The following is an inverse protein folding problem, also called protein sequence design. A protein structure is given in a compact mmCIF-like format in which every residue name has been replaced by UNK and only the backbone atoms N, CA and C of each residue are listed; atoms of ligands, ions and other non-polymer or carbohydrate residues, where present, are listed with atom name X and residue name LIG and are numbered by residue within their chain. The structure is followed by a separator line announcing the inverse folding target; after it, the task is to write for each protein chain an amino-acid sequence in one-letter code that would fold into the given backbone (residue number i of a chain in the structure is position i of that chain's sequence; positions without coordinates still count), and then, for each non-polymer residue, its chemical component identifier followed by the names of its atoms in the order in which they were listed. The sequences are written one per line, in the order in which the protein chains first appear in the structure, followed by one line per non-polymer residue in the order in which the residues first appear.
data_IF_488161397962
#
_entry.id   IF_488161397962
#
_cell.length_a   1.000
_cell.length_b   1.000
_cell.length_c   1.000
_cell.angle_alpha   90.00
_cell.angle_beta   90.00
_cell.angle_gamma   90.00
#
_symmetry.space_group_name_H-M   'P 1'
#
loop_
_entity.id
_entity.type
_entity.pdbx_description
1 polymer ?
#
# COMPACT_ATOMS: atom_id res chain seq x y z
N UNK A 1 51.88 -15.49 -38.25
CA UNK A 1 50.81 -15.12 -39.63
C UNK A 1 49.68 -13.79 -38.70
N UNK A 2 48.85 -13.22 -39.78
CA UNK A 2 47.78 -12.84 -39.72
C UNK A 2 47.45 -11.70 -38.95
N UNK A 3 47.48 -9.92 -38.61
CA UNK A 3 46.86 -9.43 -38.24
C UNK A 3 45.20 -9.71 -38.81
N UNK A 4 44.38 -8.71 -38.33
CA UNK A 4 43.25 -8.32 -38.49
C UNK A 4 42.72 -7.38 -37.55
N UNK A 5 42.80 -6.14 -37.90
CA UNK A 5 41.75 -4.89 -38.05
C UNK A 5 41.21 -4.74 -37.61
N UNK A 6 41.36 -3.62 -37.07
CA UNK A 6 40.39 -2.17 -36.65
C UNK A 6 38.68 -2.40 -37.69
N UNK A 7 37.68 -2.00 -37.06
CA UNK A 7 36.83 -1.14 -37.77
C UNK A 7 35.68 0.29 -37.02
N UNK A 8 36.07 0.82 -36.98
CA UNK A 8 35.49 2.30 -36.70
C UNK A 8 34.08 2.07 -37.28
N UNK A 9 33.19 2.25 -36.75
CA UNK A 9 31.42 2.63 -37.44
C UNK A 9 31.42 4.44 -36.25
N UNK A 10 31.99 4.90 -37.31
CA UNK A 10 31.12 6.78 -37.45
C UNK A 10 29.99 7.02 -37.41
N UNK A 11 29.03 7.28 -35.77
CA UNK A 11 27.67 7.74 -36.39
C UNK A 11 27.76 9.37 -35.75
N UNK A 12 27.66 10.14 -36.50
CA UNK A 12 28.10 11.57 -36.25
C UNK A 12 25.85 12.13 -35.71
N UNK A 13 26.55 12.90 -34.73
CA UNK A 13 25.71 13.62 -33.81
C UNK A 13 24.50 14.26 -34.72
N UNK A 14 23.02 14.05 -34.23
CA UNK A 14 21.99 14.87 -34.50
C UNK A 14 21.80 15.37 -33.14
N UNK A 15 21.45 16.48 -33.24
CA UNK A 15 21.09 16.92 -32.00
C UNK A 15 19.95 17.18 -31.45
N UNK A 16 19.67 16.10 -30.03
CA UNK A 16 18.43 16.70 -29.23
C UNK A 16 19.28 17.71 -28.27
N UNK A 17 18.76 18.61 -28.29
CA UNK A 17 19.26 19.55 -26.89
C UNK A 17 17.76 19.18 -25.82
N UNK A 18 18.35 18.15 -25.21
CA UNK A 18 17.41 17.93 -24.29
C UNK A 18 18.14 18.89 -23.23
N UNK A 19 17.09 19.79 -22.53
CA UNK A 19 17.10 20.32 -21.57
C UNK A 19 16.91 19.88 -20.60
N UNK A 20 17.47 18.52 -19.92
CA UNK A 20 17.79 18.09 -18.34
C UNK A 20 17.65 19.01 -17.98
N UNK A 21 16.39 19.28 -17.14
CA UNK A 21 16.74 20.22 -15.68
C UNK A 21 17.01 19.55 -14.92
N UNK A 22 18.49 19.56 -14.65
CA UNK A 22 19.58 18.86 -13.51
C UNK A 22 18.73 19.38 -12.33
N UNK A 23 18.56 18.91 -11.27
CA UNK A 23 18.02 18.91 -9.80
C UNK A 23 19.20 18.55 -9.86
N UNK A 24 20.37 18.93 -9.18
CA UNK A 24 21.43 19.26 -8.29
C UNK A 24 20.64 19.01 -7.11
N UNK A 25 21.00 17.38 -7.11
CA UNK A 25 20.66 16.86 -5.62
C UNK A 25 22.80 17.09 -5.15
N UNK A 26 22.87 17.99 -4.23
CA UNK A 26 23.52 17.85 -3.40
C UNK A 26 23.99 16.77 -2.43
N UNK A 27 24.75 16.04 -2.98
CA UNK A 27 25.73 15.13 -2.25
C UNK A 27 26.45 15.64 -1.15
N UNK A 28 26.54 16.29 -0.22
CA UNK A 28 27.62 16.60 0.40
C UNK A 28 28.15 15.68 1.38
N UNK A 29 28.81 15.20 1.27
CA UNK A 29 29.78 14.22 1.95
C UNK A 29 30.38 15.27 3.19
N UNK A 30 29.43 15.83 4.33
CA UNK A 30 29.64 16.60 5.42
C UNK A 30 28.64 15.45 6.60
N UNK A 31 29.31 15.68 7.39
CA UNK A 31 28.60 14.42 8.24
C UNK A 31 27.00 15.18 8.06
N UNK A 32 26.03 14.08 7.93
CA UNK A 32 24.53 14.16 7.61
C UNK A 32 24.14 14.25 9.04
N UNK A 33 24.33 15.43 10.05
CA UNK A 33 22.89 16.23 10.32
C UNK A 33 21.58 15.79 9.61
N UNK A 34 21.08 14.69 10.49
CA UNK A 34 19.91 14.08 9.88
C UNK A 34 18.88 15.31 10.63
N UNK A 35 18.72 15.68 9.56
CA UNK A 35 17.61 16.99 9.94
C UNK A 35 16.41 15.90 10.41
N UNK A 36 16.24 15.79 12.07
CA UNK A 36 15.63 14.63 12.50
C UNK A 36 13.94 14.91 11.15
N UNK A 37 13.64 14.15 10.56
CA UNK A 37 12.06 14.18 9.64
C UNK A 37 11.14 13.89 11.06
N UNK A 38 10.02 15.10 11.34
CA UNK A 38 9.20 15.64 11.85
C UNK A 38 8.58 14.55 11.95
N UNK A 39 7.70 13.93 13.21
CA UNK A 39 6.91 13.21 13.41
C UNK A 39 5.92 13.21 12.28
N UNK A 40 5.15 12.36 11.63
CA UNK A 40 3.47 11.89 11.02
C UNK A 40 2.57 13.35 11.68
N UNK A 41 2.46 14.45 10.55
CA UNK A 41 1.45 15.66 11.16
C UNK A 41 2.35 16.64 11.02
N UNK A 42 3.27 16.60 11.33
CA UNK A 42 4.13 18.15 11.61
C UNK A 42 5.29 18.18 10.23
N UNK A 43 5.40 17.20 9.26
CA UNK A 43 5.99 16.86 8.21
C UNK A 43 6.05 18.20 6.96
N UNK A 44 7.07 18.43 6.42
CA UNK A 44 7.05 19.58 5.48
C UNK A 44 6.06 19.06 4.44
N UNK A 45 4.61 20.30 4.25
CA UNK A 45 4.32 20.28 3.16
C UNK A 45 4.53 20.94 1.85
N UNK A 46 4.88 20.32 0.78
CA UNK A 46 4.75 21.25 -0.21
C UNK A 46 4.04 21.41 -0.99
N UNK A 47 4.39 22.48 -2.03
CA UNK A 47 3.75 23.41 -2.71
C UNK A 47 2.58 22.42 -3.69
N UNK A 48 3.04 21.79 -4.34
CA UNK A 48 2.34 20.44 -5.02
C UNK A 48 1.30 20.01 -4.46
N UNK A 49 1.15 19.66 -3.14
CA UNK A 49 0.96 19.02 -1.87
C UNK A 49 -0.68 19.93 -1.48
N UNK A 50 0.20 21.23 -1.68
CA UNK A 50 -1.46 22.19 -1.51
C UNK A 50 -1.88 22.52 -2.62
N UNK A 51 -1.72 22.42 -3.60
CA UNK A 51 -1.98 22.75 -5.21
C UNK A 51 -3.34 21.24 -5.45
N UNK A 52 -2.24 20.04 -5.12
CA UNK A 52 -3.50 19.02 -5.42
C UNK A 52 -4.84 18.63 -3.82
N UNK A 53 -4.84 18.80 -2.69
CA UNK A 53 -5.36 19.15 -1.90
C UNK A 53 -6.64 20.07 -2.27
N UNK A 54 -6.34 21.49 -2.86
CA UNK A 54 -7.21 22.39 -2.92
C UNK A 54 -8.09 22.10 -4.04
N UNK A 55 -7.73 21.29 -4.96
CA UNK A 55 -7.91 20.92 -6.38
C UNK A 55 -9.04 19.14 -6.67
N UNK A 56 -8.37 18.92 -5.57
CA UNK A 56 -8.81 17.19 -5.75
C UNK A 56 -10.13 17.01 -5.63
N UNK A 57 -10.89 17.58 -4.64
CA UNK A 57 -12.13 17.99 -4.67
C UNK A 57 -13.10 18.69 -5.61
N UNK A 58 -12.18 18.77 -6.83
CA UNK A 58 -13.12 19.36 -8.14
C UNK A 58 -13.47 18.18 -8.83
N UNK A 59 -12.63 16.81 -8.89
CA UNK A 59 -12.18 15.90 -9.76
C UNK A 59 -14.08 14.63 -9.44
N UNK A 60 -14.70 14.90 -8.06
CA UNK A 60 -15.99 13.90 -7.47
C UNK A 60 -16.46 12.62 -8.37
N UNK A 61 -16.46 13.14 -9.62
CA UNK A 61 -16.79 11.84 -10.87
C UNK A 61 -15.80 11.05 -10.96
N UNK A 62 -14.69 11.16 -11.12
CA UNK A 62 -13.18 10.86 -11.43
C UNK A 62 -12.65 9.70 -10.71
N UNK A 63 -11.68 8.89 -11.13
CA UNK A 63 -11.07 7.53 -10.65
C UNK A 63 -9.89 8.52 -10.30
N UNK A 64 -9.62 8.38 -9.15
CA UNK A 64 -8.70 9.10 -7.80
C UNK A 64 -7.58 9.06 -8.40
N UNK A 65 -6.54 7.93 -9.19
CA UNK A 65 -5.47 8.14 -10.32
C UNK A 65 -5.42 8.96 -11.59
N UNK A 66 -6.76 9.09 -11.99
CA UNK A 66 -6.95 10.22 -13.34
C UNK A 66 -7.06 11.50 -12.67
N UNK A 67 -7.48 11.86 -11.61
CA UNK A 67 -7.69 12.97 -11.34
C UNK A 67 -5.90 13.61 -10.83
N UNK A 68 -5.26 12.45 -9.77
CA UNK A 68 -3.80 12.56 -9.87
C UNK A 68 -2.65 12.75 -10.97
N UNK A 69 -3.28 11.80 -11.86
CA UNK A 69 -2.34 12.73 -13.29
C UNK A 69 -2.70 13.87 -13.74
N UNK A 70 -3.86 14.30 -13.85
CA UNK A 70 -4.63 15.78 -14.78
C UNK A 70 -4.02 16.70 -14.05
N UNK A 71 -4.20 16.75 -12.68
CA UNK A 71 -3.29 18.28 -11.49
C UNK A 71 -2.29 17.46 -11.49
N UNK A 72 -1.15 16.63 -12.12
CA UNK A 72 0.09 16.59 -11.97
C UNK A 72 0.49 17.46 -13.45
N UNK A 73 -0.39 17.68 -14.62
CA UNK A 73 -0.09 17.88 -15.67
C UNK A 73 -0.37 19.42 -15.60
N UNK A 74 -1.98 19.66 -14.77
CA UNK A 74 -1.64 21.22 -14.44
C UNK A 74 -0.70 22.27 -13.78
N UNK A 75 -0.64 21.32 -12.60
CA UNK A 75 1.01 21.69 -11.82
C UNK A 75 2.00 22.11 -13.06
N UNK A 76 2.28 21.16 -13.83
CA UNK A 76 3.65 21.73 -14.54
C UNK A 76 3.53 22.64 -15.50
N UNK A 77 1.96 23.01 -15.90
CA UNK A 77 1.67 23.64 -17.14
C UNK A 77 1.44 25.18 -16.64
N UNK A 78 1.04 25.52 -15.09
CA UNK A 78 1.04 26.67 -14.38
C UNK A 78 2.19 27.35 -14.41
N UNK A 79 1.92 28.84 -14.50
CA UNK A 79 2.71 30.01 -14.61
C UNK A 79 3.54 29.88 -13.23
N UNK A 80 5.10 30.82 -13.20
CA UNK A 80 5.82 30.47 -12.38
C UNK A 80 5.16 31.60 -11.30
N UNK A 81 4.81 32.43 -11.55
CA UNK A 81 3.44 33.67 -10.49
C UNK A 81 2.45 32.58 -9.43
N UNK A 82 1.66 31.09 -10.36
CA UNK A 82 0.87 31.13 -10.00
C UNK A 82 1.40 30.13 -8.50
N UNK A 83 2.40 29.43 -9.27
CA UNK A 83 3.32 28.01 -8.52
C UNK A 83 3.56 29.49 -7.27
N UNK A 84 4.05 30.54 -7.04
CA UNK A 84 4.80 30.90 -6.19
C UNK A 84 3.65 32.04 -4.90
N UNK A 85 2.78 31.59 -5.95
CA UNK A 85 1.64 31.84 -4.18
C UNK A 85 1.12 30.64 -3.47
N UNK A 86 1.42 29.07 -3.95
CA UNK A 86 1.67 28.02 -3.71
C UNK A 86 3.05 27.26 -2.53
N UNK A 87 4.04 28.23 -3.20
CA UNK A 87 5.10 27.92 -2.45
C UNK A 87 5.42 28.53 -1.21
N UNK A 88 5.00 30.12 -1.18
CA UNK A 88 4.91 31.08 -0.33
C UNK A 88 3.93 30.80 0.85
N UNK A 89 2.52 30.00 0.46
CA UNK A 89 1.91 29.50 1.53
C UNK A 89 2.18 27.81 2.36
N UNK A 90 2.75 27.50 1.41
CA UNK A 90 3.74 26.05 2.15
C UNK A 90 4.87 26.31 3.10
N UNK A 91 5.75 27.43 2.95
CA UNK A 91 6.57 27.83 3.55
C UNK A 91 5.87 28.25 4.98
N UNK A 92 5.13 29.36 4.94
CA UNK A 92 4.22 29.89 6.25
C UNK A 92 3.74 28.34 6.99
N UNK A 93 2.60 27.32 5.84
CA UNK A 93 1.97 25.80 6.77
C UNK A 93 3.45 25.69 7.70
N UNK A 94 4.32 25.15 6.68
CA UNK A 94 5.74 24.32 7.31
C UNK A 94 6.27 25.08 8.70
N UNK A 95 6.29 26.77 8.66
CA UNK A 95 6.84 27.54 9.83
C UNK A 95 5.89 27.32 11.38
N UNK A 96 4.96 27.29 10.19
CA UNK A 96 3.86 27.37 12.03
C UNK A 96 3.58 25.79 12.41
N UNK A 97 3.37 24.71 11.69
CA UNK A 97 3.26 23.42 11.70
C UNK A 97 5.29 23.27 12.59
N UNK A 98 6.06 23.52 12.02
CA UNK A 98 7.15 23.65 13.24
C UNK A 98 7.00 23.91 14.81
N UNK A 99 6.75 25.31 14.59
CA UNK A 99 6.85 26.49 15.67
C UNK A 99 5.54 25.60 16.45
N UNK A 100 4.45 25.07 16.36
CA UNK A 100 3.64 24.40 17.01
C UNK A 100 4.05 23.06 17.05
N UNK A 101 4.93 22.47 16.49
CA UNK A 101 5.73 21.39 17.16
C UNK A 101 7.10 21.52 18.61
N UNK A 102 7.06 22.71 18.19
CA UNK A 102 8.80 23.37 19.22
C UNK A 102 7.45 23.71 20.47
N UNK A 103 6.33 24.23 20.51
CA UNK A 103 5.77 24.44 21.49
C UNK A 103 5.34 23.38 22.49
N UNK A 104 4.98 21.90 21.71
CA UNK A 104 5.00 21.08 22.63
C UNK A 104 5.60 20.71 23.85
N UNK A 105 5.23 20.13 24.73
CA UNK A 105 5.99 19.51 25.89
C UNK A 105 7.33 18.32 25.38
N UNK A 106 7.97 18.07 26.06
CA UNK A 106 9.07 17.22 25.54
C UNK A 106 8.71 15.37 25.78
N UNK A 107 7.86 15.10 26.55
CA UNK A 107 6.96 14.21 26.71
C UNK A 107 6.48 13.94 25.67
N UNK A 108 5.44 15.14 24.98
CA UNK A 108 4.48 15.04 24.00
C UNK A 108 5.38 14.65 22.98
N UNK A 109 6.37 15.26 22.57
CA UNK A 109 7.05 15.00 21.04
C UNK A 109 7.73 13.38 21.55
N UNK A 110 8.17 12.83 22.47
CA UNK A 110 8.55 11.53 22.49
C UNK A 110 7.38 10.87 21.63
N UNK A 111 6.69 10.78 22.44
CA UNK A 111 5.02 10.07 22.55
C UNK A 111 4.62 10.12 20.68
N UNK A 112 5.02 11.01 20.73
CA UNK A 112 4.46 11.30 18.94
C UNK A 112 5.61 10.47 17.92
N UNK A 113 7.10 10.60 18.53
CA UNK A 113 7.96 9.54 17.73
C UNK A 113 7.81 8.24 18.34
N UNK A 114 7.36 7.59 19.44
CA UNK A 114 7.22 6.55 19.45
C UNK A 114 6.38 5.70 18.87
N UNK A 115 4.85 6.58 18.43
CA UNK A 115 3.88 6.54 18.05
C UNK A 115 4.46 6.02 16.12
N UNK A 116 5.03 7.07 15.89
CA UNK A 116 5.32 7.25 15.12
C UNK A 116 6.21 5.74 14.10
N UNK A 117 7.09 5.57 15.51
CA UNK A 117 8.13 4.46 14.84
C UNK A 117 7.23 2.83 14.97
N UNK A 118 6.51 2.90 15.90
CA UNK A 118 5.59 1.90 16.07
C UNK A 118 4.75 1.45 14.45
N UNK A 119 4.14 2.73 14.24
CA UNK A 119 3.51 2.59 12.83
C UNK A 119 4.19 2.12 11.99
N UNK A 120 5.48 2.56 11.62
CA UNK A 120 6.70 2.17 10.65
C UNK A 120 6.89 0.71 10.88
N UNK A 121 6.69 0.10 11.77
CA UNK A 121 7.61 -1.15 12.34
C UNK A 121 6.09 -2.01 12.00
N UNK A 122 5.03 -1.61 12.40
CA UNK A 122 3.52 -1.94 12.34
C UNK A 122 3.74 -2.17 10.68
N UNK A 123 3.80 -1.24 9.95
CA UNK A 123 3.56 -1.22 8.21
C UNK A 123 4.75 -2.56 7.76
N UNK A 124 6.03 -2.22 7.82
CA UNK A 124 6.82 -3.40 7.20
C UNK A 124 6.74 -4.60 8.09
N UNK A 125 6.07 -4.97 9.11
CA UNK A 125 5.09 -6.57 9.54
C UNK A 125 3.95 -6.86 8.62
N UNK A 126 3.39 -5.51 8.19
CA UNK A 126 2.30 -5.99 7.38
C UNK A 126 2.82 -6.16 5.70
N UNK A 127 3.97 -5.62 5.47
CA UNK A 127 4.68 -5.89 4.10
C UNK A 127 5.47 -6.91 3.86
N UNK A 128 5.90 -7.42 5.05
CA UNK A 128 6.46 -8.57 5.41
C UNK A 128 5.58 -9.88 5.20
N UNK A 129 4.09 -9.70 5.93
CA UNK A 129 3.36 -10.70 6.32
C UNK A 129 2.78 -10.83 4.66
N UNK A 130 2.35 -9.66 3.65
CA UNK A 130 1.98 -10.19 2.32
C UNK A 130 2.71 -10.63 1.35
N UNK A 131 3.81 -10.24 1.19
CA UNK A 131 5.30 -11.10 0.75
C UNK A 131 5.13 -12.08 0.75
N UNK A 132 5.20 -12.56 2.26
CA UNK A 132 5.20 -14.29 2.89
C UNK A 132 3.88 -14.80 2.19
N UNK A 133 2.33 -14.55 2.12
CA UNK A 133 1.60 -14.68 1.72
C UNK A 133 1.70 -14.96 0.07
N UNK A 134 2.65 -14.51 -0.18
CA UNK A 134 2.15 -13.94 -1.87
C UNK A 134 3.11 -14.87 -2.53
N UNK A 135 4.71 -15.13 -1.61
CA UNK A 135 5.62 -15.86 -2.27
C UNK A 135 4.98 -17.50 -1.55
N UNK A 136 4.36 -17.91 -0.54
CA UNK A 136 3.22 -18.87 -0.62
C UNK A 136 2.61 -19.20 -1.98
N UNK A 137 2.13 -17.94 -2.27
CA UNK A 137 0.89 -18.51 -2.87
C UNK A 137 1.57 -18.84 -4.40
N UNK A 138 2.70 -18.23 -5.02
CA UNK A 138 3.10 -18.22 -5.82
C UNK A 138 4.28 -19.48 -6.08
N UNK A 139 4.92 -19.73 -4.84
CA UNK A 139 5.24 -21.20 -4.75
C UNK A 139 4.29 -22.71 -4.67
N UNK A 140 3.00 -22.33 -4.58
CA UNK A 140 1.98 -23.35 -4.48
C UNK A 140 1.60 -23.10 -6.01
N UNK A 141 1.63 -22.54 -6.78
CA UNK A 141 0.77 -22.11 -8.31
C UNK A 141 2.51 -23.46 -8.71
N UNK A 142 3.30 -23.55 -9.00
CA UNK A 142 4.32 -24.03 -9.17
C UNK A 142 4.82 -25.48 -9.23
N UNK A 143 3.85 -25.79 -7.85
CA UNK A 143 3.92 -27.42 -7.20
C UNK A 143 2.26 -27.98 -7.35
N UNK A 144 2.22 -28.81 -8.02
CA UNK A 144 1.13 -29.64 -7.54
C UNK A 144 1.46 -29.89 -5.75
N UNK A 145 0.03 -29.28 -5.39
CA UNK A 145 -0.50 -28.93 -4.58
C UNK A 145 -0.63 -29.94 -3.65
N UNK A 146 0.21 -30.49 -2.83
CA UNK A 146 0.09 -31.80 -1.90
C UNK A 146 -0.55 -31.41 -0.52
N UNK A 147 -1.14 -29.90 -0.63
CA UNK A 147 -1.77 -29.82 0.93
C UNK A 147 -2.41 -28.50 0.85
N UNK A 148 -3.92 -29.05 -0.24
CA UNK A 148 -5.37 -28.35 -0.10
C UNK A 148 -4.96 -28.26 1.65
N UNK A 149 -5.13 -26.97 1.99
CA UNK A 149 -5.63 -26.83 3.81
C UNK A 149 -6.62 -27.89 3.92
N UNK A 150 -6.73 -28.75 4.72
CA UNK A 150 -7.77 -29.89 4.74
C UNK A 150 -8.75 -29.63 5.24
N UNK A 151 -10.13 -29.07 4.95
CA UNK A 151 -11.53 -28.52 5.25
C UNK A 151 -11.99 -29.80 6.41
N UNK A 152 -11.92 -29.07 7.22
CA UNK A 152 -12.53 -29.47 8.35
C UNK A 152 -14.44 -30.00 8.44
N UNK A 153 -15.08 -30.83 8.91
CA UNK A 153 -15.84 -31.18 8.97
C UNK A 153 -16.88 -30.07 8.74
N UNK A 154 -16.70 -28.85 9.40
CA UNK A 154 -17.34 -27.53 10.03
C UNK A 154 -17.05 -26.52 8.93
N UNK A 155 -16.20 -26.92 8.07
CA UNK A 155 -15.44 -25.85 6.97
C UNK A 155 -16.68 -26.39 5.97
N UNK A 156 -16.54 -28.23 5.83
CA UNK A 156 -17.57 -28.78 4.68
C UNK A 156 -18.77 -28.21 5.28
N UNK A 157 -19.80 -28.54 6.27
CA UNK A 157 -21.08 -28.13 6.53
C UNK A 157 -21.37 -26.56 6.23
N UNK A 158 -20.58 -25.35 6.36
CA UNK A 158 -20.79 -23.75 6.17
C UNK A 158 -20.85 -23.78 4.70
N UNK A 159 -20.12 -24.68 3.94
CA UNK A 159 -19.93 -24.38 2.47
C UNK A 159 -21.22 -25.35 1.81
N UNK A 160 -21.22 -26.29 2.32
CA UNK A 160 -22.75 -26.80 2.09
C UNK A 160 -24.23 -26.20 2.64
N UNK A 161 -24.02 -25.64 3.77
CA UNK A 161 -25.38 -24.77 3.96
C UNK A 161 -25.31 -23.34 3.20
N UNK A 162 -24.45 -22.83 3.16
CA UNK A 162 -24.31 -21.45 2.79
C UNK A 162 -24.49 -21.36 1.30
N UNK A 163 -23.80 -22.10 0.68
CA UNK A 163 -24.21 -22.33 -1.08
C UNK A 163 -25.31 -23.00 -1.19
N UNK A 164 -26.21 -23.76 -0.82
CA UNK A 164 -26.96 -24.28 -0.50
C UNK A 164 -28.60 -23.78 -0.63
N UNK A 165 -28.39 -22.00 0.05
CA UNK A 165 -29.68 -21.22 0.03
C UNK A 165 -30.21 -21.59 1.40
N UNK A 166 -29.41 -22.22 2.15
CA UNK A 166 -30.59 -21.60 3.70
C UNK A 166 -30.60 -21.02 4.37
N UNK A 167 -29.34 -19.95 4.14
CA UNK A 167 -28.83 -18.42 4.42
C UNK A 167 -29.26 -17.37 3.88
N UNK A 168 -29.86 -16.45 4.08
CA UNK A 168 -30.65 -15.27 3.14
C UNK A 168 -29.24 -14.51 2.38
N UNK A 169 -29.53 -14.36 0.92
CA UNK A 169 -28.44 -13.54 0.31
C UNK A 169 -28.23 -11.84 0.98
N UNK A 170 -29.43 -11.34 1.65
CA UNK A 170 -29.41 -10.34 2.15
C UNK A 170 -28.71 -10.17 3.08
N UNK A 171 -28.19 -11.02 4.29
CA UNK A 171 -27.47 -10.62 5.46
C UNK A 171 -26.04 -10.78 4.91
N UNK A 172 -25.25 -10.29 6.22
CA UNK A 172 -24.22 -10.43 5.96
C UNK A 172 -23.56 -11.60 6.11
N UNK A 173 -22.28 -12.19 5.49
CA UNK A 173 -21.76 -13.01 5.38
C UNK A 173 -21.23 -13.81 7.45
N UNK A 174 -21.24 -12.58 8.20
CA UNK A 174 -20.80 -13.19 9.21
C UNK A 174 -22.13 -13.40 10.09
N UNK A 175 -22.93 -12.94 10.21
CA UNK A 175 -24.46 -13.22 10.30
C UNK A 175 -25.00 -14.41 10.03
N UNK A 176 -24.55 -14.51 8.80
CA UNK A 176 -24.97 -16.47 8.22
C UNK A 176 -23.74 -17.31 8.65
N UNK A 177 -22.94 -16.69 9.10
CA UNK A 177 -21.67 -17.72 9.64
C UNK A 177 -22.42 -18.13 10.67
N UNK A 178 -22.26 -16.80 12.06
CA UNK A 178 -23.11 -16.99 13.09
C UNK A 178 -24.15 -18.08 13.25
N UNK A 179 -25.22 -17.93 12.70
CA UNK A 179 -26.46 -18.97 12.19
C UNK A 179 -26.50 -20.04 12.35
N UNK A 180 -25.11 -20.40 11.30
CA UNK A 180 -24.83 -21.35 10.62
C UNK A 180 -23.79 -22.31 12.53
N UNK A 181 -23.32 -21.24 12.83
CA UNK A 181 -22.35 -21.87 13.87
C UNK A 181 -23.03 -22.26 15.11
N UNK A 182 -24.53 -22.15 15.35
CA UNK A 182 -25.54 -22.27 16.61
C UNK A 182 -26.40 -23.58 15.90
N UNK A 183 -26.53 -23.84 14.39
CA UNK A 183 -27.12 -24.99 13.74
C UNK A 183 -26.15 -25.87 14.36
N UNK A 184 -24.91 -25.72 13.79
CA UNK A 184 -23.67 -26.60 13.86
C UNK A 184 -23.93 -27.65 15.32
N UNK A 185 -23.30 -26.37 16.40
CA UNK A 185 -23.53 -27.16 17.88
C UNK A 185 -25.31 -27.63 18.39
N UNK A 186 -25.90 -27.94 17.49
CA UNK A 186 -27.21 -27.94 17.86
C UNK A 186 -27.36 -29.93 16.70
N UNK A 187 -26.62 -29.78 15.91
CA UNK A 187 -26.26 -31.41 15.85
C UNK A 187 -26.40 -31.89 16.64
N UNK A 188 -27.03 -33.43 16.32
CA UNK A 188 -26.10 -34.54 16.78
C UNK A 188 -25.12 -34.85 16.84
N UNK A 189 -24.01 -35.83 17.51
CA UNK A 189 -22.68 -35.81 17.44
C UNK A 189 -22.48 -36.82 16.18
N UNK A 190 -23.31 -37.93 15.81
CA UNK A 190 -23.19 -38.52 14.54
C UNK A 190 -23.42 -37.45 13.40
N UNK A 191 -23.82 -36.71 13.54
CA UNK A 191 -24.12 -35.61 12.27
C UNK A 191 -22.65 -34.96 12.06
N UNK A 192 -21.78 -34.52 13.05
CA UNK A 192 -21.01 -33.95 12.98
C UNK A 192 -20.24 -34.83 12.45
N UNK A 193 -19.80 -36.12 13.59
CA UNK A 193 -18.82 -37.16 12.88
C UNK A 193 -19.15 -37.57 11.47
N UNK A 194 -19.91 -37.45 11.22
CA UNK A 194 -20.26 -38.35 9.32
C UNK A 194 -19.91 -36.80 8.78
N UNK A 195 -19.32 -35.60 8.87
CA UNK A 195 -18.60 -34.57 8.45
C UNK A 195 -17.34 -34.46 8.31
N UNK A 196 -16.92 -34.49 9.70
CA UNK A 196 -15.49 -35.14 9.96
C UNK A 196 -15.18 -35.99 9.10
N UNK A 197 -15.31 -37.19 8.50
CA UNK A 197 -15.16 -38.06 8.04
C UNK A 197 -15.24 -37.85 6.73
N UNK A 198 -16.51 -37.25 6.03
CA UNK A 198 -16.72 -36.90 4.61
C UNK A 198 -15.71 -35.66 4.51
N UNK A 199 -14.97 -35.06 5.44
CA UNK A 199 -14.31 -33.94 5.45
C UNK A 199 -12.59 -34.26 5.24
N UNK A 200 -12.19 -35.96 5.70
CA UNK A 200 -11.23 -36.82 5.80
C UNK A 200 -11.19 -37.27 4.45
N UNK A 201 -11.76 -37.48 3.97
CA UNK A 201 -12.21 -38.41 2.70
C UNK A 201 -11.83 -37.65 1.71
N UNK A 202 -12.34 -36.40 1.75
CA UNK A 202 -12.03 -35.13 0.53
C UNK A 202 -10.30 -34.96 0.31
N UNK A 203 -9.68 -35.38 1.05
CA UNK A 203 -8.22 -35.31 1.09
C UNK A 203 -7.60 -36.16 0.58
N UNK A 204 -8.00 -37.99 0.45
CA UNK A 204 -7.49 -38.96 -0.07
C UNK A 204 -7.65 -39.47 -1.57
N UNK A 205 -7.80 -38.63 -2.18
CA UNK A 205 -7.60 -38.11 -3.85
C UNK A 205 -6.71 -36.68 -4.23
#
# INVERSE_FOLDING_TARGET
MLLLRNNLCRASLVGRVSTTRSYVSMNANGSSVKFERLPPGFGRTTPFNLFVKENFALGKNEVPTQIFVNLTKQWRNLGDDEKKKYVDKAVQLNEEKKLEFESLSDGEKEELFKRAQASKEARLKRKIRLERRKACFFMYEERECDSQRTISGWMLFVKEKAIKGIADPSKKQQDIIKELAIVWKSLPESERLAYNERAKNLKSH
#
